data_IF_861422835275
#
_entry.id   IF_861422835275
#
_cell.length_a   1.000
_cell.length_b   1.000
_cell.length_c   1.000
_cell.angle_alpha   90.00
_cell.angle_beta   90.00
_cell.angle_gamma   90.00
#
_symmetry.space_group_name_H-M   'P 1'
#
loop_
_entity.id
_entity.type
_entity.pdbx_description
1 polymer ?
#
# COMPACT_ATOMS: atom_id res chain seq x y z
N UNK A 1 25.12 15.36 10.93
CA UNK A 1 25.47 15.02 10.15
C UNK A 1 25.19 14.17 8.25
N UNK A 2 26.61 14.64 7.87
CA UNK A 2 26.33 14.14 6.60
C UNK A 2 26.64 12.63 6.55
N UNK A 3 27.39 11.87 7.55
CA UNK A 3 27.59 10.60 7.84
C UNK A 3 26.47 9.96 7.94
N UNK A 4 25.68 10.22 9.24
CA UNK A 4 24.78 9.93 9.84
C UNK A 4 23.73 9.81 9.04
N UNK A 5 23.41 10.59 7.95
CA UNK A 5 22.55 10.53 6.60
C UNK A 5 22.18 9.41 6.03
N UNK A 6 24.29 9.85 5.66
CA UNK A 6 24.39 8.15 4.80
C UNK A 6 24.20 7.17 5.08
N UNK A 7 24.67 6.69 6.74
CA UNK A 7 24.53 5.64 7.11
C UNK A 7 22.49 5.41 7.20
N UNK A 8 22.02 6.18 7.83
CA UNK A 8 20.79 6.20 7.93
C UNK A 8 20.06 5.86 6.67
N UNK A 9 20.28 6.39 5.23
CA UNK A 9 19.80 6.17 3.82
C UNK A 9 19.85 4.44 3.83
N UNK A 10 21.13 4.04 3.93
CA UNK A 10 21.88 3.13 3.70
C UNK A 10 20.79 2.00 4.17
N UNK A 11 20.42 2.38 5.62
CA UNK A 11 20.05 0.83 6.35
C UNK A 11 19.28 1.15 6.91
N UNK A 12 18.09 2.60 7.02
CA UNK A 12 17.35 2.74 7.75
C UNK A 12 15.69 3.54 6.59
N UNK A 13 16.24 3.10 5.37
CA UNK A 13 15.28 3.85 4.58
C UNK A 13 14.18 2.96 5.04
N UNK A 14 13.57 2.21 5.50
CA UNK A 14 12.67 1.81 6.06
C UNK A 14 11.82 2.23 7.44
N UNK A 15 13.02 1.86 8.14
CA UNK A 15 12.71 2.60 9.54
C UNK A 15 12.01 4.13 9.20
N UNK A 16 13.09 5.34 8.51
CA UNK A 16 13.04 6.69 8.04
C UNK A 16 10.83 6.46 7.51
N UNK A 17 11.05 5.59 6.72
CA UNK A 17 9.82 6.08 5.82
C UNK A 17 8.87 5.43 7.43
N UNK A 18 8.70 4.60 8.18
CA UNK A 18 7.85 4.23 8.77
C UNK A 18 7.95 5.32 10.36
N UNK A 19 8.98 5.79 10.28
CA UNK A 19 8.81 7.50 10.86
C UNK A 19 7.54 8.24 10.49
N UNK A 20 8.15 8.54 9.17
CA UNK A 20 7.20 9.60 8.28
C UNK A 20 5.59 9.67 8.56
N UNK A 21 5.41 7.99 8.38
CA UNK A 21 4.02 7.90 8.11
C UNK A 21 3.50 7.52 9.77
N UNK A 22 4.02 7.15 10.78
CA UNK A 22 3.84 7.32 12.43
C UNK A 22 3.88 8.91 12.11
N UNK A 23 4.53 9.42 11.70
CA UNK A 23 3.77 11.05 12.13
C UNK A 23 3.10 11.57 11.60
N UNK A 24 2.60 11.12 10.28
CA UNK A 24 1.52 11.35 9.76
C UNK A 24 0.30 11.22 9.88
N UNK A 25 0.01 9.88 10.78
CA UNK A 25 -1.02 9.28 11.08
C UNK A 25 -0.95 9.83 12.89
N UNK A 26 -0.41 10.29 13.29
CA UNK A 26 -0.22 11.27 14.39
C UNK A 26 -0.95 12.50 14.28
N UNK A 27 -1.09 12.90 13.26
CA UNK A 27 -2.09 13.92 12.93
C UNK A 27 -3.61 13.72 13.30
N UNK A 28 -3.81 14.86 13.98
CA UNK A 28 -5.26 14.42 14.30
C UNK A 28 -6.47 14.70 12.44
N UNK A 29 -6.22 14.01 11.61
CA UNK A 29 -6.50 13.98 10.59
C UNK A 29 -7.31 12.71 10.41
N UNK A 30 -8.62 12.71 9.97
CA UNK A 30 -9.67 11.01 10.10
C UNK A 30 -9.19 10.19 8.54
N UNK A 31 -8.59 11.17 7.71
CA UNK A 31 -8.07 10.35 6.81
C UNK A 31 -6.81 10.99 6.13
N UNK A 32 -5.99 9.92 5.62
CA UNK A 32 -4.38 9.93 5.11
C UNK A 32 -4.27 9.15 3.96
N UNK A 33 -3.50 10.29 3.17
CA UNK A 33 -3.27 9.83 1.49
C UNK A 33 -1.94 9.87 1.58
N UNK A 34 -1.36 8.50 0.89
CA UNK A 34 -0.28 8.59 0.44
C UNK A 34 0.01 7.73 -0.63
N UNK A 35 0.58 8.49 -1.25
CA UNK A 35 1.31 8.08 -2.96
C UNK A 35 2.48 7.35 -2.85
N UNK A 36 2.22 5.98 -3.03
CA UNK A 36 3.32 4.64 -3.52
C UNK A 36 4.26 5.11 -2.56
N UNK A 37 3.76 4.76 -1.11
CA UNK A 37 5.26 5.35 0.21
C UNK A 37 6.27 4.29 0.29
N UNK A 38 5.76 3.00 -0.20
CA UNK A 38 7.25 2.19 -0.17
C UNK A 38 7.31 1.58 -1.81
N UNK A 39 7.39 2.55 -2.46
CA UNK A 39 8.29 2.30 -3.79
C UNK A 39 9.48 2.06 -3.67
N UNK A 40 10.48 3.10 -3.09
CA UNK A 40 12.03 2.94 -3.00
C UNK A 40 12.43 2.57 -1.94
N UNK A 41 10.97 0.87 -0.90
CA UNK A 41 12.10 -0.19 -0.39
C UNK A 41 12.39 -1.36 -0.69
N UNK A 42 13.22 -2.29 -0.20
CA UNK A 42 13.13 -3.22 -0.37
C UNK A 42 11.41 -4.41 -0.11
N UNK A 43 11.72 -5.32 -0.74
CA UNK A 43 10.22 -6.21 -0.36
C UNK A 43 10.13 -6.59 1.27
N UNK A 44 10.98 -7.00 1.85
CA UNK A 44 10.83 -7.30 2.85
C UNK A 44 9.88 -5.68 4.12
N UNK A 45 10.89 -3.86 4.05
CA UNK A 45 10.62 -3.09 4.13
C UNK A 45 9.22 -2.59 3.86
N UNK A 46 8.93 -3.29 2.46
CA UNK A 46 7.86 -2.85 2.08
C UNK A 46 6.34 -3.43 2.84
N UNK A 47 6.54 -5.05 2.83
CA UNK A 47 5.54 -5.72 3.42
C UNK A 47 5.69 -4.89 4.94
N UNK A 48 6.80 -4.85 6.10
CA UNK A 48 6.59 -4.46 7.34
C UNK A 48 5.84 -3.19 7.39
N UNK A 49 6.41 -1.86 6.29
CA UNK A 49 5.75 -0.61 6.30
C UNK A 49 4.03 -0.71 6.22
N UNK A 50 3.43 -1.61 5.54
CA UNK A 50 2.56 -1.76 4.54
C UNK A 50 1.20 -2.11 6.20
N UNK A 51 1.95 -3.61 6.77
CA UNK A 51 1.92 -3.99 7.75
C UNK A 51 1.34 -2.99 9.09
N UNK A 52 2.08 -2.29 9.21
CA UNK A 52 2.56 -1.03 10.21
C UNK A 52 1.57 -0.23 9.82
N UNK A 53 1.20 0.10 9.20
CA UNK A 53 0.03 1.29 8.25
C UNK A 53 -1.02 0.76 8.32
N UNK A 54 -1.77 -0.63 8.51
CA UNK A 54 -2.93 -1.42 8.12
C UNK A 54 -3.13 -1.38 9.72
N UNK A 55 -2.06 -1.64 10.77
CA UNK A 55 -2.14 -2.26 12.00
C UNK A 55 -2.71 -0.46 12.81
N UNK A 56 -1.74 0.45 12.64
CA UNK A 56 -2.21 1.81 13.18
C UNK A 56 -3.30 2.52 12.56
N UNK A 57 -3.81 2.46 11.45
CA UNK A 57 -5.14 2.55 10.82
C UNK A 57 -6.14 2.09 11.89
N UNK A 58 -5.84 0.84 12.51
CA UNK A 58 -7.05 0.56 12.90
C UNK A 58 -6.93 0.17 14.43
N UNK A 59 -5.89 1.18 14.74
CA UNK A 59 -5.84 1.70 16.14
C UNK A 59 -6.35 2.69 16.68
N UNK A 60 -5.72 3.45 15.16
CA UNK A 60 -6.05 5.01 15.37
C UNK A 60 -7.82 5.44 14.45
N UNK A 61 -8.39 4.18 14.52
CA UNK A 61 -9.55 4.29 13.57
C UNK A 61 -9.44 5.64 12.35
N UNK A 62 -8.22 5.17 11.61
CA UNK A 62 -8.31 6.14 10.36
C UNK A 62 -8.69 5.46 9.35
N UNK A 63 -9.38 6.12 8.19
CA UNK A 63 -8.97 5.71 6.98
C UNK A 63 -7.20 6.63 5.96
N UNK A 64 -6.62 4.70 5.96
CA UNK A 64 -5.32 5.16 5.36
C UNK A 64 -5.99 4.80 3.78
N UNK A 65 -5.44 5.44 3.13
CA UNK A 65 -5.46 5.25 1.50
C UNK A 65 -4.29 5.39 0.67
N UNK A 66 -3.79 4.51 0.25
CA UNK A 66 -2.64 4.15 -0.60
C UNK A 66 -2.65 4.00 -1.99
N UNK A 67 -1.91 4.99 -2.77
CA UNK A 67 -1.71 3.89 -4.33
C UNK A 67 -0.75 3.55 -4.80
N UNK A 68 -0.92 2.51 -5.08
CA UNK A 68 0.46 1.31 -5.67
C UNK A 68 -0.13 0.97 -7.02
N UNK A 69 0.99 0.23 -7.53
CA UNK A 69 1.18 -0.65 -9.06
C UNK A 69 1.04 -1.96 -8.21
N UNK A 70 1.48 -2.14 -6.95
CA UNK A 70 1.77 -3.79 -6.75
C UNK A 70 0.65 -4.57 -6.33
N UNK A 71 0.12 -5.17 -7.00
CA UNK A 71 -0.94 -5.36 -7.15
C UNK A 71 -1.15 -6.31 -5.81
N UNK A 72 -0.01 -7.46 -5.66
CA UNK A 72 -0.04 -8.76 -4.85
C UNK A 72 0.48 -8.32 -3.75
N UNK A 73 0.93 -7.08 -3.14
CA UNK A 73 0.95 -6.79 -1.63
C UNK A 73 -0.59 -6.05 -1.59
N UNK A 74 -1.12 -5.45 -2.38
CA UNK A 74 -2.84 -4.54 -1.84
C UNK A 74 -3.23 -5.76 -1.84
N UNK A 75 -3.22 -6.69 -2.36
CA UNK A 75 -4.55 -7.74 -2.40
C UNK A 75 -4.08 -8.94 -0.88
N UNK A 76 -2.59 -9.12 -0.24
CA UNK A 76 -2.11 -9.67 0.73
C UNK A 76 -2.65 -8.75 1.86
N UNK A 77 -2.54 -7.29 1.72
CA UNK A 77 -2.56 -6.38 3.30
C UNK A 77 -3.32 -5.80 2.80
N UNK A 78 -4.12 -5.35 2.58
CA UNK A 78 -5.50 -4.44 2.03
C UNK A 78 -6.60 -5.07 2.78
N UNK A 79 -7.19 -4.11 3.15
CA UNK A 79 -8.36 -4.52 3.90
C UNK A 79 -9.48 -4.42 2.86
N UNK A 80 -9.46 -2.90 1.90
CA UNK A 80 -10.40 -2.80 0.77
C UNK A 80 -9.20 -1.97 -0.47
N UNK A 81 -9.56 -2.29 -1.66
CA UNK A 81 -8.86 -2.15 -2.83
C UNK A 81 -9.83 -1.07 -3.67
N UNK A 82 -9.40 -0.19 -3.86
CA UNK A 82 -10.26 1.42 -4.80
C UNK A 82 -9.50 0.67 -6.37
N UNK A 83 -10.02 0.32 -7.13
CA UNK A 83 -9.81 -0.27 -8.21
C UNK A 83 -10.47 0.76 -9.65
N UNK A 84 -9.38 1.43 -10.26
CA UNK A 84 -9.97 2.59 -10.97
C UNK A 84 -9.46 2.49 -12.85
N UNK A 85 -10.29 2.06 -13.23
CA UNK A 85 -9.87 1.87 -14.92
C UNK A 85 -10.90 2.90 -15.82
N UNK A 86 -9.99 3.05 -16.38
CA UNK A 86 -10.79 4.34 -17.56
C UNK A 86 -12.24 3.72 -17.84
N UNK A 87 -12.38 2.66 -18.32
CA UNK A 87 -13.48 2.06 -19.19
C UNK A 87 -15.02 2.23 -18.08
N UNK A 88 -14.53 1.50 -17.05
CA UNK A 88 -15.06 0.79 -16.07
C UNK A 88 -15.36 1.64 -14.44
N UNK A 89 -14.26 3.14 -14.75
CA UNK A 89 -14.38 3.41 -13.54
C UNK A 89 -13.86 2.98 -12.42
N UNK A 90 -14.84 3.56 -10.86
CA UNK A 90 -14.40 2.75 -9.54
C UNK A 90 -14.81 1.56 -9.18
N UNK A 91 -14.44 0.77 -8.67
CA UNK A 91 -14.83 -0.69 -7.99
C UNK A 91 -14.01 -0.69 -6.79
N UNK A 92 -14.79 -0.46 -5.70
CA UNK A 92 -14.17 -0.73 -4.41
C UNK A 92 -14.92 -1.92 -3.66
N UNK A 93 -14.45 -2.48 -3.40
CA UNK A 93 -14.87 -3.66 -2.75
C UNK A 93 -13.18 -4.37 -1.82
N UNK A 94 -13.38 -5.66 -0.55
CA UNK A 94 -12.10 -6.02 -0.09
C UNK A 94 -11.93 -7.08 -1.77
N UNK A 95 -10.39 -7.09 -1.17
CA UNK A 95 -9.77 -8.48 -2.17
C UNK A 95 -10.09 -9.48 -2.64
N UNK A 96 -10.71 -10.07 -1.56
CA UNK A 96 -11.60 -11.20 -2.14
C UNK A 96 -12.84 -11.02 -2.91
N UNK A 97 -13.82 -10.56 -2.89
CA UNK A 97 -14.66 -9.78 -3.67
C UNK A 97 -14.35 -9.53 -5.13
N UNK A 98 -13.45 -8.88 -4.93
CA UNK A 98 -12.87 -8.19 -6.31
C UNK A 98 -12.45 -9.58 -7.25
N UNK A 99 -11.91 -10.33 -6.48
CA UNK A 99 -10.88 -11.29 -7.15
C UNK A 99 -12.14 -12.74 -7.29
N UNK A 100 -12.97 -12.64 -6.64
CA UNK A 100 -14.40 -13.57 -6.81
C UNK A 100 -15.34 -13.12 -7.71
N UNK A 101 -14.90 -11.61 -8.73
CA UNK A 101 -15.83 -10.99 -9.88
C UNK A 101 -14.67 -10.80 -10.73
N UNK A 102 -13.69 -11.30 -10.56
CA UNK A 102 -12.33 -10.86 -11.63
C UNK A 102 -12.25 -9.90 -12.23
N UNK A 103 -12.31 -8.48 -11.14
CA UNK A 103 -12.61 -6.96 -11.57
C UNK A 103 -11.18 -6.90 -11.91
N UNK A 104 -9.91 -7.54 -11.46
CA UNK A 104 -8.78 -7.07 -12.03
C UNK A 104 -8.29 -7.42 -13.49
N UNK A 105 -8.97 -8.10 -14.18
CA UNK A 105 -8.60 -8.83 -15.40
C UNK A 105 -8.67 -7.02 -16.55
N UNK A 106 -10.11 -6.60 -16.85
CA UNK A 106 -10.23 -5.97 -17.09
C UNK A 106 -9.39 -4.50 -17.09
N UNK A 107 -9.03 -4.72 -15.50
CA UNK A 107 -8.08 -3.23 -15.10
C UNK A 107 -6.75 -3.14 -15.95
N UNK A 108 -5.95 -4.59 -15.75
CA UNK A 108 -5.08 -5.17 -16.32
C UNK A 108 -4.63 -5.38 -17.52
N UNK A 109 -5.92 -5.76 -18.30
CA UNK A 109 -5.87 -6.38 -19.72
C UNK A 109 -5.03 -7.82 -19.65
N UNK A 110 -5.34 -8.25 -18.88
CA UNK A 110 -4.70 -9.90 -18.79
C UNK A 110 -5.16 -10.34 -17.25
N UNK A 111 -5.45 -12.17 -17.34
CA UNK A 111 -5.70 -12.39 -16.32
C UNK A 111 -4.43 -12.78 -15.79
N UNK A 112 -4.28 -12.36 -14.14
CA UNK A 112 -2.94 -12.15 -13.56
C UNK A 112 -3.11 -13.38 -12.43
N UNK A 113 -4.01 -13.95 -12.62
CA UNK A 113 -4.70 -15.19 -11.22
C UNK A 113 -4.48 -16.61 -11.97
N UNK A 114 -4.68 -16.85 -13.17
CA UNK A 114 -4.18 -17.87 -13.98
C UNK A 114 -2.69 -18.27 -13.52
N UNK A 115 -2.34 -19.53 -13.62
CA UNK A 115 -0.90 -20.07 -13.43
C UNK A 115 -0.58 -19.80 -15.18
N UNK A 116 0.90 -19.40 -15.10
CA UNK A 116 1.66 -19.16 -16.37
C UNK A 116 1.91 -20.39 -16.62
N UNK A 117 1.49 -21.30 -18.17
CA UNK A 117 2.06 -22.27 -18.50
C UNK A 117 0.52 -23.42 -18.69
#
# INVERSE_FOLDING_TARGET
>A
SRDAQTFFNSHSDGEKQRVLIAKALAQQTPVVLLDEPTAHLDLPNRIRTLQLLRRLAHEQNKLVLISTHELDLALALSDRILLMTPRRGVDLDTPDALRARDAFTPAFGMDIFHPLG
#
